data_IF_826105543577
#
_entry.id   IF_826105543577
#
_cell.length_a   1.000
_cell.length_b   1.000
_cell.length_c   1.000
_cell.angle_alpha   90.00
_cell.angle_beta   90.00
_cell.angle_gamma   90.00
#
_symmetry.space_group_name_H-M   'P 1'
#
loop_
_entity.id
_entity.type
_entity.pdbx_description
1 polymer ?
#
# COMPACT_ATOMS: atom_id res chain seq x y z
N UNK A 1 17.04 -36.48 57.87
CA UNK A 1 16.31 -36.26 57.27
C UNK A 1 15.60 -35.24 57.65
N UNK A 2 15.89 -33.65 56.90
CA UNK A 2 14.60 -32.72 56.93
C UNK A 2 15.00 -31.87 55.61
N UNK A 3 14.08 -31.52 54.85
CA UNK A 3 14.24 -31.53 53.41
C UNK A 3 14.29 -29.91 53.56
N UNK A 4 15.03 -28.90 52.89
CA UNK A 4 15.01 -27.62 52.15
C UNK A 4 14.11 -27.25 51.34
N UNK A 5 13.50 -26.43 51.58
CA UNK A 5 11.90 -25.84 50.98
C UNK A 5 12.55 -25.26 50.12
N UNK A 6 12.46 -25.18 48.95
CA UNK A 6 12.71 -23.78 48.10
C UNK A 6 11.41 -22.60 48.21
N UNK A 7 11.68 -21.47 48.52
CA UNK A 7 10.79 -20.02 48.49
C UNK A 7 10.64 -19.84 47.21
N UNK A 8 9.73 -20.21 46.71
CA UNK A 8 8.92 -19.31 45.35
C UNK A 8 8.92 -18.06 45.75
N UNK A 9 9.69 -17.46 45.21
CA UNK A 9 9.09 -15.85 44.55
C UNK A 9 7.87 -16.22 43.74
N UNK A 10 6.24 -15.96 43.99
CA UNK A 10 5.55 -15.39 43.36
C UNK A 10 6.03 -13.84 42.43
N UNK A 11 6.10 -13.85 41.23
CA UNK A 11 6.29 -13.16 40.52
C UNK A 11 5.14 -12.10 40.24
N UNK A 12 4.71 -11.01 40.92
CA UNK A 12 3.53 -10.00 41.07
C UNK A 12 3.48 -10.17 39.41
N UNK A 13 2.04 -10.74 39.37
CA UNK A 13 1.38 -10.06 37.99
C UNK A 13 1.25 -8.43 38.19
N UNK A 14 2.21 -7.90 36.84
CA UNK A 14 1.66 -6.55 37.18
C UNK A 14 0.13 -6.60 36.36
N UNK A 15 -0.51 -5.70 37.05
CA UNK A 15 -1.64 -5.41 36.74
C UNK A 15 -1.88 -4.75 34.91
N UNK A 16 -2.39 -5.08 34.36
CA UNK A 16 -3.12 -4.99 33.09
C UNK A 16 -3.48 -3.46 33.43
N UNK A 17 -3.13 -2.71 32.59
CA UNK A 17 -3.50 -1.09 32.86
C UNK A 17 -5.03 -1.12 32.29
N UNK A 18 -5.45 -0.56 33.49
CA UNK A 18 -7.50 -0.36 32.92
C UNK A 18 -7.51 0.31 31.80
N UNK A 19 -8.03 -0.05 30.72
CA UNK A 19 -8.32 0.93 29.49
C UNK A 19 -8.92 2.71 29.97
N UNK A 20 -8.30 3.38 29.04
CA UNK A 20 -7.94 4.72 30.05
C UNK A 20 -9.36 5.06 29.12
N UNK A 21 -10.92 5.42 29.44
CA UNK A 21 -11.90 6.02 28.36
C UNK A 21 -11.94 6.78 27.15
N UNK A 22 -11.87 6.13 26.29
CA UNK A 22 -11.48 6.82 25.05
C UNK A 22 -12.03 7.99 24.73
N UNK A 23 -12.77 9.19 24.33
CA UNK A 23 -13.30 10.11 24.19
C UNK A 23 -13.07 10.39 22.69
N UNK A 24 -14.66 10.99 21.96
CA UNK A 24 -14.56 11.10 20.75
C UNK A 24 -14.60 12.31 20.75
N UNK A 25 -13.62 12.92 19.82
CA UNK A 25 -13.58 14.63 19.57
C UNK A 25 -14.07 14.52 17.94
N UNK A 26 -14.82 15.24 18.21
CA UNK A 26 -15.37 16.04 16.57
C UNK A 26 -14.96 17.39 16.37
N UNK A 27 -13.98 16.98 14.82
CA UNK A 27 -13.33 18.94 14.30
C UNK A 27 -14.43 18.84 13.02
N UNK A 28 -15.04 20.22 13.43
CA UNK A 28 -15.96 20.55 12.75
C UNK A 28 -15.07 20.79 11.61
N UNK A 29 -15.34 20.22 10.28
CA UNK A 29 -14.57 20.29 9.18
C UNK A 29 -15.35 20.13 7.46
N UNK A 30 -14.98 20.56 6.73
CA UNK A 30 -15.58 19.83 5.07
C UNK A 30 -14.71 19.30 4.85
N UNK A 31 -15.39 17.84 4.47
CA UNK A 31 -14.46 17.31 3.10
C UNK A 31 -14.67 17.17 1.85
N UNK A 32 -13.84 17.78 1.04
CA UNK A 32 -14.16 17.88 0.15
C UNK A 32 -13.79 16.67 -1.10
N UNK A 33 -14.40 16.41 -2.06
CA UNK A 33 -13.98 15.37 -3.23
C UNK A 33 -12.50 15.59 -3.70
N UNK A 34 -11.67 14.70 -3.91
CA UNK A 34 -10.51 15.25 -4.07
C UNK A 34 -10.34 15.17 -5.92
N UNK A 35 -10.23 16.09 -6.60
CA UNK A 35 -10.07 16.48 -8.10
C UNK A 35 -9.12 15.45 -8.84
N UNK A 36 -9.42 15.21 -9.77
CA UNK A 36 -8.05 14.53 -10.58
C UNK A 36 -8.99 12.89 -10.59
N UNK A 37 -8.34 11.91 -11.36
CA UNK A 37 -8.91 11.06 -11.22
C UNK A 37 -8.00 10.12 -11.41
N UNK A 38 -7.41 8.47 -11.23
CA UNK A 38 -6.73 7.32 -11.65
C UNK A 38 -6.56 7.48 -12.64
N UNK A 39 -5.16 6.97 -13.13
CA UNK A 39 -4.70 7.22 -14.22
C UNK A 39 -5.32 5.84 -15.58
N UNK A 40 -4.77 5.54 -16.85
CA UNK A 40 -5.38 4.36 -16.77
C UNK A 40 -4.22 3.25 -16.66
N UNK A 41 -3.17 3.52 -16.39
CA UNK A 41 -1.54 2.46 -16.19
C UNK A 41 -2.38 0.74 -15.67
N UNK A 42 -2.62 -0.52 -16.27
CA UNK A 42 -2.77 -1.70 -15.51
C UNK A 42 -1.93 -1.80 -14.54
N UNK A 43 -2.52 -2.64 -13.32
CA UNK A 43 -1.96 -2.64 -12.46
C UNK A 43 -2.41 -4.61 -12.10
N UNK A 44 -0.86 -5.41 -11.92
CA UNK A 44 -1.47 -6.61 -12.32
C UNK A 44 -0.79 -6.62 -10.00
N UNK A 45 -2.54 -7.10 -9.94
CA UNK A 45 -2.41 -6.89 -8.14
C UNK A 45 -2.47 -8.53 -7.98
N UNK A 46 -1.27 -8.83 -7.09
CA UNK A 46 -1.48 -10.15 -6.55
C UNK A 46 -1.60 -9.96 -4.88
N UNK A 47 -2.37 -10.21 -4.27
CA UNK A 47 -2.55 -10.39 -2.78
C UNK A 47 -3.62 -11.27 -2.44
N UNK A 48 -4.10 -12.12 -3.28
CA UNK A 48 -5.12 -13.58 -2.80
C UNK A 48 -4.58 -14.54 -2.99
N UNK A 49 -4.59 -15.89 -2.17
CA UNK A 49 -4.61 -15.29 -1.02
C UNK A 49 -3.07 -14.69 -0.38
N UNK A 50 -3.75 -13.79 0.96
CA UNK A 50 -2.38 -13.24 1.47
C UNK A 50 -1.72 -14.06 2.37
N UNK A 51 -2.28 -15.05 2.74
CA UNK A 51 -1.40 -15.95 3.51
C UNK A 51 -1.46 -17.38 2.80
N UNK A 52 -0.01 -17.31 2.35
CA UNK A 52 0.15 -19.24 1.16
C UNK A 52 0.61 -20.00 2.00
N UNK A 53 -0.13 -21.22 1.79
CA UNK A 53 -0.01 -22.67 2.68
C UNK A 53 0.49 -23.95 1.84
N UNK A 54 -0.05 -23.58 0.62
CA UNK A 54 0.07 -24.25 -0.65
C UNK A 54 0.58 -23.95 -1.90
N UNK A 55 1.39 -24.54 -2.61
CA UNK A 55 1.96 -24.46 -4.21
C UNK A 55 0.54 -23.78 -4.83
N UNK A 56 1.21 -22.74 -5.94
CA UNK A 56 -0.33 -22.61 -7.19
C UNK A 56 -0.29 -21.75 -7.58
N UNK A 57 -1.42 -21.07 -8.44
CA UNK A 57 -0.89 -20.17 -9.21
C UNK A 57 -1.82 -19.10 -8.36
N UNK A 58 -1.56 -17.81 -8.09
CA UNK A 58 -1.75 -16.75 -6.95
C UNK A 58 -2.40 -15.60 -8.21
N UNK A 59 -1.88 -15.42 -8.72
CA UNK A 59 -2.52 -14.32 -10.02
C UNK A 59 -1.96 -14.79 -12.03
N UNK A 60 -3.01 -15.20 -12.51
CA UNK A 60 -2.27 -15.58 -13.78
C UNK A 60 -3.34 -14.57 -14.79
N UNK A 61 -2.25 -13.77 -15.95
CA UNK A 61 -2.96 -13.49 -17.11
C UNK A 61 -2.64 -13.89 -18.59
N UNK A 62 -2.33 -15.23 -18.15
CA UNK A 62 -2.25 -16.07 -19.73
C UNK A 62 -3.57 -16.43 -19.96
N UNK A 63 -3.62 -16.90 -21.22
CA UNK A 63 -4.77 -17.55 -21.52
C UNK A 63 -4.89 -18.59 -21.17
N UNK A 64 -6.07 -19.37 -21.39
CA UNK A 64 -6.71 -20.26 -20.78
C UNK A 64 -6.80 -21.97 -21.34
N UNK A 65 -6.62 -21.14 -23.00
CA UNK A 65 -6.34 -22.56 -23.88
C UNK A 65 -5.09 -23.58 -23.60
N UNK A 66 -5.26 -24.42 -23.08
CA UNK A 66 -4.20 -25.74 -22.91
C UNK A 66 -3.77 -25.70 -21.61
N UNK A 67 -4.53 -25.11 -20.78
CA UNK A 67 -4.12 -24.75 -19.37
C UNK A 67 -4.94 -25.61 -18.37
N UNK A 68 -4.63 -26.84 -17.50
CA UNK A 68 -5.15 -27.61 -16.78
C UNK A 68 -6.31 -27.41 -16.18
N UNK A 69 -6.56 -26.04 -15.53
CA UNK A 69 -7.25 -25.17 -14.54
C UNK A 69 -7.69 -23.88 -15.23
N UNK A 70 -8.36 -24.20 -16.09
CA UNK A 70 -8.45 -22.74 -17.15
C UNK A 70 -9.30 -21.88 -16.61
N UNK A 71 -9.74 -22.04 -15.13
CA UNK A 71 -10.04 -20.88 -14.63
C UNK A 71 -9.30 -20.09 -13.75
N UNK A 72 -7.77 -20.42 -13.37
CA UNK A 72 -6.60 -19.93 -13.17
C UNK A 72 -6.13 -18.48 -13.91
N UNK A 73 -6.79 -18.45 -14.91
CA UNK A 73 -6.19 -17.71 -16.09
C UNK A 73 -6.89 -16.89 -16.13
N UNK A 74 -6.68 -15.54 -16.23
CA UNK A 74 -7.65 -14.44 -16.78
C UNK A 74 -7.46 -13.38 -18.26
N UNK A 75 -6.80 -14.39 -19.29
CA UNK A 75 -6.55 -13.68 -20.55
C UNK A 75 -6.51 -12.50 -20.58
N UNK A 76 -5.65 -11.86 -20.11
CA UNK A 76 -5.09 -10.30 -19.85
C UNK A 76 -3.56 -10.15 -20.73
N UNK A 77 -3.43 -10.00 -21.65
CA UNK A 77 -1.97 -8.92 -21.72
C UNK A 77 -1.76 -7.43 -21.81
N UNK A 78 -0.31 -7.41 -21.25
CA UNK A 78 -0.27 -6.08 -20.61
C UNK A 78 1.20 -5.58 -22.25
N UNK A 79 0.55 -4.41 -22.41
CA UNK A 79 1.39 -3.47 -23.45
C UNK A 79 1.94 -2.12 -23.43
N UNK A 80 3.18 -1.57 -23.22
CA UNK A 80 3.53 -0.41 -22.93
C UNK A 80 3.63 -0.10 -21.08
N UNK A 81 2.64 0.77 -20.67
CA UNK A 81 3.02 1.07 -19.33
C UNK A 81 2.36 -0.33 -18.62
N UNK A 82 3.05 -0.91 -17.77
CA UNK A 82 2.09 -1.58 -16.30
C UNK A 82 2.87 -1.81 -15.09
N UNK A 83 1.97 -1.72 -14.48
CA UNK A 83 2.64 -2.43 -12.86
C UNK A 83 2.82 -3.39 -12.45
N UNK A 84 3.04 -4.23 -11.40
CA UNK A 84 3.64 -4.98 -10.69
C UNK A 84 3.11 -4.88 -9.25
N UNK A 85 2.21 -5.33 -8.48
CA UNK A 85 2.31 -5.56 -7.19
C UNK A 85 1.99 -6.77 -6.89
N UNK A 86 2.82 -7.14 -5.38
CA UNK A 86 2.26 -8.39 -5.34
C UNK A 86 2.70 -8.66 -3.89
N UNK A 87 2.01 -9.06 -2.56
CA UNK A 87 1.94 -9.19 -1.44
C UNK A 87 1.54 -10.49 -0.58
N UNK A 88 2.03 -11.25 -0.19
CA UNK A 88 1.88 -12.53 0.62
C UNK A 88 2.57 -12.45 1.53
N UNK A 89 2.08 -13.89 2.42
CA UNK A 89 2.79 -14.24 3.45
C UNK A 89 3.10 -15.49 3.46
N UNK A 90 4.37 -16.05 3.79
CA UNK A 90 4.42 -17.36 4.19
C UNK A 90 4.58 -18.13 5.76
N UNK A 91 3.22 -18.62 5.84
CA UNK A 91 3.56 -19.57 7.35
C UNK A 91 3.45 -20.51 7.22
N UNK A 92 4.22 -21.58 7.96
CA UNK A 92 4.49 -22.64 8.60
C UNK A 92 3.29 -23.02 9.17
N UNK A 93 2.72 -24.19 8.35
CA UNK A 93 1.53 -25.08 8.84
C UNK A 93 1.45 -25.82 10.05
N UNK A 94 3.07 -26.59 10.36
CA UNK A 94 3.36 -27.72 11.64
C UNK A 94 4.57 -27.15 11.50
N UNK A 95 4.87 -27.48 12.45
CA UNK A 95 6.52 -27.14 12.98
C UNK A 95 7.62 -28.19 12.26
N UNK A 96 7.13 -29.02 11.89
CA UNK A 96 8.26 -30.18 10.87
C UNK A 96 8.08 -29.81 9.25
N UNK A 97 7.00 -28.81 9.04
CA UNK A 97 7.50 -28.33 7.43
C UNK A 97 7.93 -26.44 7.45
N UNK A 98 9.21 -26.44 7.67
CA UNK A 98 9.58 -25.19 7.63
C UNK A 98 10.00 -24.45 6.47
N UNK A 99 9.70 -25.30 4.91
CA UNK A 99 10.25 -25.04 3.88
C UNK A 99 10.48 -24.10 3.04
N UNK A 100 11.74 -23.17 2.56
CA UNK A 100 10.83 -21.74 2.20
C UNK A 100 10.02 -21.48 0.91
N UNK A 101 9.00 -20.70 1.14
CA UNK A 101 7.76 -20.35 0.30
C UNK A 101 8.55 -19.41 -1.00
N UNK A 102 8.72 -20.26 -2.51
CA UNK A 102 9.17 -18.67 -3.39
C UNK A 102 8.49 -18.28 -3.36
N UNK A 103 8.22 -16.64 -3.67
CA UNK A 103 7.08 -15.90 -4.91
C UNK A 103 8.10 -16.21 -6.12
N UNK A 104 7.11 -16.18 -7.09
CA UNK A 104 7.79 -16.22 -8.71
C UNK A 104 7.14 -15.28 -9.31
N UNK A 105 7.56 -14.38 -9.95
CA UNK A 105 6.62 -13.60 -11.03
C UNK A 105 7.47 -13.69 -12.72
N UNK A 106 6.34 -14.58 -13.55
CA UNK A 106 7.04 -15.28 -14.81
C UNK A 106 6.05 -14.24 -15.94
N UNK A 107 7.18 -13.61 -16.75
CA UNK A 107 6.45 -12.93 -18.31
C UNK A 107 6.44 -13.56 -19.36
N UNK A 108 6.28 -13.74 -20.16
CA UNK A 108 5.65 -14.96 -21.16
C UNK A 108 5.98 -13.38 -22.72
N UNK A 109 6.43 -13.67 -23.82
CA UNK A 109 6.55 -13.02 -24.99
C UNK A 109 5.43 -13.81 -25.60
N UNK A 110 4.43 -13.51 -26.06
CA UNK A 110 3.13 -14.71 -27.59
C UNK A 110 3.39 -14.27 -28.96
N UNK A 111 4.35 -13.15 -28.48
CA UNK A 111 4.74 -12.51 -29.91
C UNK A 111 6.15 -13.76 -31.12
N UNK A 112 5.89 -13.32 -32.08
CA UNK A 112 7.30 -13.76 -33.04
C UNK A 112 8.35 -13.15 -32.90
N UNK A 113 8.39 -12.07 -32.42
CA UNK A 113 9.43 -11.05 -32.52
C UNK A 113 9.95 -10.80 -30.87
N UNK A 114 11.62 -10.70 -30.73
CA UNK A 114 11.70 -10.26 -29.19
C UNK A 114 11.17 -9.55 -28.74
N UNK A 115 10.63 -9.44 -26.76
CA UNK A 115 10.18 -8.22 -26.48
C UNK A 115 10.70 -8.24 -25.62
N UNK A 116 11.16 -6.73 -25.07
CA UNK A 116 11.81 -5.71 -24.06
C UNK A 116 10.76 -5.17 -22.80
N UNK A 117 11.37 -5.66 -21.62
CA UNK A 117 10.79 -4.84 -20.64
C UNK A 117 11.55 -4.20 -19.91
N UNK A 118 11.16 -3.01 -19.82
CA UNK A 118 12.26 -1.95 -18.86
C UNK A 118 11.66 -2.05 -17.69
N UNK A 119 12.57 -2.19 -16.74
CA UNK A 119 11.90 -2.53 -14.95
C UNK A 119 12.39 -1.03 -14.92
N UNK A 120 11.76 0.13 -14.49
CA UNK A 120 11.99 1.17 -14.46
C UNK A 120 12.11 2.04 -13.22
N UNK A 121 11.34 1.28 -11.89
CA UNK A 121 11.49 1.01 -10.51
C UNK A 121 11.01 -0.29 -10.18
N UNK A 122 11.72 -0.70 -8.83
CA UNK A 122 11.15 -2.14 -8.68
C UNK A 122 12.47 -1.83 -7.01
N UNK A 123 11.30 -2.11 -5.98
CA UNK A 123 11.73 -2.97 -4.65
C UNK A 123 10.44 -4.17 -4.11
N UNK A 124 11.38 -4.99 -3.51
CA UNK A 124 11.00 -6.23 -2.44
C UNK A 124 11.74 -6.56 -1.02
N UNK A 125 10.96 -6.68 -0.57
CA UNK A 125 11.45 -6.75 1.27
C UNK A 125 10.26 -7.79 2.14
N UNK A 126 11.46 -8.41 2.49
CA UNK A 126 11.25 -9.56 3.94
C UNK A 126 10.07 -8.51 5.27
N UNK A 127 9.53 -9.16 5.34
CA UNK A 127 9.15 -8.95 7.30
C UNK A 127 10.10 -9.20 7.62
N UNK A 128 10.73 -10.01 7.81
CA UNK A 128 12.08 -10.50 8.30
C UNK A 128 12.93 -11.26 7.80
N UNK A 129 14.32 -10.59 7.50
CA UNK A 129 15.21 -9.56 8.24
C UNK A 129 15.02 -8.33 7.94
N UNK A 130 13.99 -7.98 6.68
CA UNK A 130 14.55 -6.62 5.89
C UNK A 130 13.86 -5.83 6.54
N UNK A 131 12.63 -5.58 7.02
CA UNK A 131 11.48 -4.50 7.75
C UNK A 131 10.73 -5.26 8.53
N UNK A 132 11.44 -5.33 9.67
CA UNK A 132 10.33 -5.94 10.74
C UNK A 132 9.22 -4.78 11.01
N UNK A 133 8.25 -5.14 11.83
CA UNK A 133 7.21 -4.13 12.42
C UNK A 133 7.55 -3.91 13.83
N UNK A 134 8.29 -2.36 13.73
CA UNK A 134 8.58 -2.28 14.99
C UNK A 134 8.00 -0.88 15.29
N UNK A 135 7.77 -0.43 16.60
CA UNK A 135 7.51 0.91 17.16
C UNK A 135 8.57 1.75 16.76
N UNK A 136 7.00 3.19 16.08
CA UNK A 136 8.05 4.25 15.93
C UNK A 136 7.24 5.65 15.98
N UNK A 137 7.84 6.54 16.58
CA UNK A 137 7.18 7.59 16.96
C UNK A 137 5.86 7.82 15.69
N UNK A 138 5.38 9.18 16.01
CA UNK A 138 3.88 9.26 15.22
C UNK A 138 4.36 9.46 13.68
N UNK A 139 5.48 10.69 13.96
CA UNK A 139 5.83 11.64 12.97
C UNK A 139 7.64 11.94 12.74
N UNK A 140 8.24 11.02 11.98
CA UNK A 140 10.01 11.19 11.84
C UNK A 140 10.74 11.66 10.51
N UNK A 141 11.55 12.28 10.68
CA UNK A 141 12.16 12.81 9.23
C UNK A 141 12.69 11.56 8.78
N UNK A 142 12.70 11.35 7.62
CA UNK A 142 13.27 10.19 6.97
C UNK A 142 14.08 10.86 5.71
N UNK A 143 14.71 11.68 6.31
CA UNK A 143 15.49 12.12 4.84
C UNK A 143 16.61 11.51 3.68
N UNK A 144 16.62 10.24 5.04
CA UNK A 144 17.61 8.92 3.67
C UNK A 144 17.10 8.03 3.83
N UNK A 145 15.64 7.61 3.88
CA UNK A 145 14.62 6.68 3.44
C UNK A 145 14.93 5.45 4.58
N UNK A 146 15.85 5.41 5.69
CA UNK A 146 15.81 4.56 6.45
C UNK A 146 15.52 4.05 7.71
N UNK A 147 14.17 4.87 7.59
CA UNK A 147 13.04 4.83 8.59
C UNK A 147 11.76 4.03 7.81
N UNK A 148 11.58 2.97 8.50
CA UNK A 148 10.29 2.20 8.04
C UNK A 148 9.74 0.77 9.22
N UNK A 149 8.53 0.74 9.30
CA UNK A 149 8.10 -0.48 9.67
C UNK A 149 6.90 -1.33 9.24
N UNK A 150 7.98 -2.19 8.47
CA UNK A 150 7.04 -3.35 7.56
C UNK A 150 7.12 -3.20 6.37
N UNK A 151 7.47 -4.44 5.84
CA UNK A 151 7.68 -4.56 4.46
C UNK A 151 7.24 -3.91 3.35
N UNK A 152 5.66 -3.32 3.05
CA UNK A 152 5.34 -2.35 2.40
C UNK A 152 5.37 -1.26 2.51
N UNK A 153 5.43 -0.36 3.85
CA UNK A 153 6.10 0.50 4.50
C UNK A 153 7.22 0.55 3.29
N UNK A 154 8.16 -0.35 3.65
CA UNK A 154 9.57 0.13 3.16
C UNK A 154 9.60 -0.11 1.88
N UNK A 155 8.97 -0.56 0.67
CA UNK A 155 8.54 -0.82 -0.83
C UNK A 155 8.24 0.21 -0.93
N UNK A 156 7.09 0.47 -0.39
CA UNK A 156 6.76 2.42 -0.93
C UNK A 156 7.16 2.94 -0.85
N UNK A 157 8.59 3.41 0.09
CA UNK A 157 9.27 4.55 0.28
C UNK A 157 10.51 4.46 -0.55
N UNK A 158 10.68 3.47 -0.84
CA UNK A 158 11.87 3.19 -2.24
C UNK A 158 11.37 3.58 -3.58
N UNK A 159 10.35 3.17 -4.15
CA UNK A 159 9.50 3.46 -5.26
C UNK A 159 9.07 4.97 -4.96
N UNK A 160 8.87 5.56 -4.03
CA UNK A 160 8.77 7.37 -3.63
C UNK A 160 9.70 7.90 -3.89
N UNK A 161 10.83 7.09 -3.59
CA UNK A 161 12.14 7.96 -4.12
C UNK A 161 12.72 7.44 -5.61
N UNK A 162 12.07 6.84 -6.32
CA UNK A 162 12.40 6.42 -7.38
C UNK A 162 13.40 5.51 -8.11
N UNK A 163 13.47 4.23 -6.88
CA UNK A 163 14.66 3.43 -6.55
C UNK A 163 14.44 2.15 -7.83
N UNK A 164 15.20 1.61 -7.93
CA UNK A 164 15.00 0.30 -8.39
C UNK A 164 16.12 -0.72 -7.90
N UNK A 165 15.92 -1.41 -6.80
CA UNK A 165 16.97 -2.44 -6.43
C UNK A 165 18.00 -3.21 -7.33
N UNK A 166 19.11 -3.37 -6.63
CA UNK A 166 20.23 -3.94 -7.75
C UNK A 166 19.53 -5.54 -8.15
N UNK A 167 18.82 -6.12 -6.87
CA UNK A 167 18.51 -7.38 -7.38
C UNK A 167 17.73 -7.81 -8.85
N UNK A 168 17.17 -6.37 -8.84
CA UNK A 168 16.30 -6.22 -10.27
C UNK A 168 17.21 -5.91 -11.54
N UNK A 169 17.44 -6.25 -12.69
CA UNK A 169 18.01 -6.08 -14.19
C UNK A 169 17.27 -4.66 -14.14
N UNK A 170 17.97 -3.68 -14.98
CA UNK A 170 17.19 -2.69 -15.52
C UNK A 170 16.38 -3.17 -16.81
N UNK A 171 16.26 -4.45 -17.48
CA UNK A 171 15.80 -4.41 -18.48
C UNK A 171 15.53 -5.70 -19.01
N UNK A 172 14.59 -6.86 -19.28
CA UNK A 172 15.07 -8.26 -19.31
C UNK A 172 14.47 -8.35 -21.03
N UNK A 173 14.95 -9.24 -21.87
CA UNK A 173 14.75 -9.22 -23.59
C UNK A 173 14.11 -10.96 -23.06
N UNK A 174 12.48 -10.89 -23.47
CA UNK A 174 12.00 -12.18 -23.92
C UNK A 174 12.20 -12.36 -25.05
N UNK A 175 12.57 -13.44 -25.53
CA UNK A 175 12.94 -14.18 -26.87
C UNK A 175 11.46 -15.00 -27.17
N UNK A 176 10.98 -14.65 -28.39
CA UNK A 176 10.05 -15.48 -29.43
C UNK A 176 9.21 -16.37 -28.50
N UNK A 177 8.30 -16.08 -28.29
CA UNK A 177 7.19 -17.63 -27.90
C UNK A 177 7.65 -17.95 -26.76
N UNK A 178 8.86 -17.05 -25.50
CA UNK A 178 9.49 -18.32 -24.53
C UNK A 178 8.69 -16.95 -22.99
N UNK A 179 9.29 -17.27 -21.88
CA UNK A 179 8.99 -16.62 -21.01
C UNK A 179 10.40 -16.63 -20.30
N UNK A 180 10.38 -15.48 -19.29
CA UNK A 180 11.21 -15.26 -18.30
C UNK A 180 10.90 -14.81 -17.37
N UNK A 181 11.76 -15.38 -15.58
CA UNK A 181 11.56 -14.89 -14.58
C UNK A 181 11.77 -13.15 -14.34
N UNK A 182 10.95 -12.54 -14.10
CA UNK A 182 11.03 -11.01 -13.62
C UNK A 182 11.61 -11.78 -11.97
N UNK A 183 11.33 -12.06 -11.43
CA UNK A 183 11.40 -12.23 -9.70
C UNK A 183 11.29 -13.54 -9.57
N UNK A 184 12.02 -14.51 -8.98
CA UNK A 184 12.23 -15.44 -7.97
C UNK A 184 12.95 -15.44 -6.39
N UNK A 185 12.14 -14.98 -5.85
CA UNK A 185 12.38 -14.27 -4.54
C UNK A 185 11.88 -15.43 -3.26
N UNK A 186 12.85 -15.79 -2.64
CA UNK A 186 12.37 -16.79 -1.13
C UNK A 186 11.56 -16.13 0.06
N UNK A 187 10.99 -16.52 0.57
CA UNK A 187 10.31 -15.74 1.79
C UNK A 187 10.29 -16.96 3.01
N UNK A 188 11.69 -17.06 3.61
CA UNK A 188 11.65 -18.15 4.51
C UNK A 188 11.40 -17.82 5.85
N UNK A 189 11.01 -18.90 6.45
CA UNK A 189 9.92 -18.86 7.74
C UNK A 189 11.19 -19.82 8.81
N UNK A 190 11.77 -20.55 8.41
CA UNK A 190 12.85 -21.72 9.32
C UNK A 190 13.51 -21.03 10.62
N UNK A 191 14.38 -20.02 10.22
CA UNK A 191 14.66 -19.23 12.14
C UNK A 191 14.12 -17.92 12.63
N UNK A 192 12.86 -18.28 12.34
CA UNK A 192 12.01 -17.44 12.74
C UNK A 192 10.72 -17.83 13.56
N UNK A 193 10.35 -16.89 15.16
CA UNK A 193 9.52 -17.67 15.66
C UNK A 193 8.71 -16.44 16.02
N UNK A 194 7.27 -16.79 15.94
CA UNK A 194 6.73 -17.97 14.80
C UNK A 194 7.35 -18.08 13.76
N UNK A 195 7.35 -19.21 13.07
CA UNK A 195 7.60 -19.39 11.47
C UNK A 195 6.75 -18.73 10.37
N UNK A 196 6.84 -16.99 10.54
CA UNK A 196 5.80 -16.51 9.52
C UNK A 196 6.77 -15.44 9.01
N UNK A 197 6.93 -15.00 7.65
CA UNK A 197 7.11 -14.36 6.76
C UNK A 197 6.44 -13.68 5.95
N UNK A 198 6.33 -12.34 5.47
CA UNK A 198 5.93 -11.51 4.60
C UNK A 198 6.78 -11.15 3.43
N UNK A 199 6.52 -10.66 2.14
CA UNK A 199 7.01 -10.08 1.54
C UNK A 199 5.92 -9.42 0.30
N UNK A 200 6.56 -8.59 0.38
CA UNK A 200 5.87 -7.08 -0.79
C UNK A 200 6.91 -6.77 -1.47
N UNK A 201 5.93 -6.57 -2.91
CA UNK A 201 6.74 -6.23 -4.27
C UNK A 201 5.99 -5.11 -5.00
N UNK A 202 6.68 -4.30 -4.66
CA UNK A 202 6.04 -3.31 -6.20
C UNK A 202 7.05 -3.13 -7.64
N UNK A 203 6.55 -3.05 -8.88
CA UNK A 203 7.57 -2.84 -9.74
C UNK A 203 6.81 -1.56 -10.37
N UNK A 204 7.79 -0.95 -11.43
CA UNK A 204 7.08 0.07 -12.71
C UNK A 204 7.58 -1.04 -14.01
N UNK A 205 6.70 -1.11 -14.96
CA UNK A 205 7.43 -1.88 -15.84
C UNK A 205 6.81 -1.39 -17.21
N UNK A 206 7.82 -0.87 -18.17
CA UNK A 206 7.40 -1.07 -19.61
C UNK A 206 8.09 -1.91 -20.44
N UNK A 207 6.82 -2.42 -21.54
CA UNK A 207 7.05 -3.04 -22.48
C UNK A 207 7.26 -2.70 -23.65
N UNK A 208 7.87 -2.99 -24.58
CA UNK A 208 7.68 -2.79 -26.21
C UNK A 208 7.14 -3.32 -26.81
N UNK A 209 6.45 -4.67 -26.18
CA UNK A 209 5.33 -5.60 -26.90
C UNK A 209 4.34 -6.07 -26.02
N UNK A 210 4.02 -6.95 -26.73
CA UNK A 210 2.64 -7.52 -25.44
C UNK A 210 3.26 -8.87 -24.81
N UNK A 211 2.78 -9.12 -23.52
CA UNK A 211 3.44 -9.89 -22.44
C UNK A 211 2.32 -10.09 -21.36
N UNK A 212 2.37 -11.37 -21.67
CA UNK A 212 1.20 -12.09 -20.38
C UNK A 212 2.33 -12.41 -19.16
N UNK A 213 1.44 -12.18 -17.54
CA UNK A 213 2.34 -12.00 -16.47
C UNK A 213 1.36 -13.42 -15.75
N UNK A 214 2.40 -14.03 -14.73
CA UNK A 214 1.87 -14.61 -13.94
C UNK A 214 2.63 -14.41 -12.28
N UNK A 215 1.85 -14.39 -11.64
CA UNK A 215 2.58 -14.81 -10.16
C UNK A 215 2.66 -15.65 -9.47
N UNK A 216 3.38 -16.47 -9.02
CA UNK A 216 3.51 -18.45 -8.34
C UNK A 216 3.86 -18.46 -7.14
N UNK A 217 3.45 -19.29 -6.64
CA UNK A 217 4.09 -19.97 -4.97
C UNK A 217 4.47 -21.11 -5.41
N UNK A 218 5.40 -21.49 -4.74
CA UNK A 218 6.13 -22.36 -5.04
C UNK A 218 6.97 -23.18 -3.63
N UNK A 219 7.06 -24.15 -3.19
CA UNK A 219 8.41 -23.99 -1.99
C UNK A 219 9.35 -24.83 -2.86
N UNK A 220 10.17 -24.26 -2.03
CA UNK A 220 11.96 -24.53 -2.36
C UNK A 220 12.14 -26.08 -2.32
N UNK A 221 12.68 -26.74 -3.28
CA UNK A 221 13.00 -27.67 -3.67
C UNK A 221 14.69 -28.15 -3.29
N UNK A 222 14.51 -29.17 -3.56
CA UNK A 222 16.03 -29.91 -2.75
C UNK A 222 16.93 -30.41 -3.80
N UNK A 223 18.20 -29.73 -3.36
CA UNK A 223 19.26 -30.34 -4.32
C UNK A 223 19.73 -31.72 -3.42
N UNK A 224 20.49 -32.33 -4.59
CA UNK A 224 21.14 -33.82 -4.44
C UNK A 224 21.21 -34.19 -2.59
N UNK A 225 22.42 -33.30 -2.24
CA UNK A 225 22.76 -33.03 -0.66
C UNK A 225 21.50 -32.78 0.20
N UNK A 226 20.66 -32.54 -0.29
CA UNK A 226 19.36 -32.27 0.54
C UNK A 226 19.30 -30.71 0.84
N UNK A 227 20.25 -29.67 0.81
CA UNK A 227 20.10 -28.16 0.58
C UNK A 227 18.52 -27.54 -0.15
N UNK A 228 17.89 -26.41 0.49
CA UNK A 228 16.90 -26.19 -0.54
C UNK A 228 18.03 -25.36 -2.12
N UNK A 229 16.70 -25.21 -2.77
CA UNK A 229 17.24 -24.79 -4.02
C UNK A 229 16.11 -23.47 -4.48
N UNK A 230 15.97 -22.68 -5.19
CA UNK A 230 15.35 -22.10 -5.59
C UNK A 230 14.81 -22.72 -6.67
N UNK A 231 13.38 -22.91 -7.33
CA UNK A 231 12.61 -22.96 -8.08
C UNK A 231 13.19 -22.70 -9.52
N UNK A 232 13.16 -23.78 -10.59
CA UNK A 232 14.09 -23.40 -11.96
C UNK A 232 12.77 -22.98 -12.64
N UNK A 233 12.97 -22.12 -14.13
CA UNK A 233 12.02 -21.52 -14.87
C UNK A 233 11.17 -22.51 -15.50
N UNK A 234 11.81 -23.70 -15.51
CA UNK A 234 10.93 -25.28 -16.19
C UNK A 234 9.76 -25.66 -15.35
N UNK A 235 10.17 -25.66 -13.76
CA UNK A 235 9.19 -25.87 -12.98
C UNK A 235 8.10 -24.88 -12.65
N UNK A 236 8.51 -23.58 -12.75
CA UNK A 236 7.60 -22.48 -12.59
C UNK A 236 6.55 -22.73 -14.16
N UNK A 237 6.99 -23.08 -15.05
CA UNK A 237 6.51 -22.97 -16.54
C UNK A 237 5.09 -24.38 -16.30
N UNK A 238 6.18 -25.46 -15.83
CA UNK A 238 5.02 -26.88 -15.41
C UNK A 238 3.99 -26.38 -14.56
N UNK A 239 4.31 -25.67 -13.44
CA UNK A 239 3.07 -25.02 -12.31
C UNK A 239 2.12 -24.30 -13.28
N UNK A 240 2.59 -23.53 -13.98
CA UNK A 240 1.48 -22.55 -14.89
C UNK A 240 0.99 -23.31 -15.54
N UNK A 241 1.01 -24.22 -16.19
CA UNK A 241 0.56 -24.80 -17.04
C UNK A 241 -0.50 -26.55 -16.49
N UNK A 242 -0.11 -26.90 -15.20
CA UNK A 242 -0.41 -27.64 -14.43
C UNK A 242 -1.36 -27.82 -13.05
N UNK A 243 -0.96 -26.66 -12.61
CA UNK A 243 -1.32 -26.31 -11.11
C UNK A 243 -2.37 -25.44 -11.29
N UNK A 244 -3.42 -25.56 -9.83
CA UNK A 244 -4.51 -24.75 -9.31
C UNK A 244 -4.10 -23.44 -8.72
N UNK A 245 -5.16 -22.45 -8.15
CA UNK A 245 -4.96 -21.43 -7.67
C UNK A 245 -4.15 -21.72 -6.18
N UNK A 246 -3.24 -21.18 -5.47
CA UNK A 246 -2.91 -21.21 -4.18
C UNK A 246 -3.68 -21.45 -3.71
N UNK A 247 -3.60 -21.74 -2.08
CA UNK A 247 -4.22 -22.06 -0.98
C UNK A 247 -3.85 -21.62 0.38
N UNK A 248 -5.10 -21.47 1.40
CA UNK A 248 -6.08 -21.41 1.67
C UNK A 248 -6.33 -20.11 0.66
N UNK A 249 -7.37 -20.44 -0.20
CA UNK A 249 -8.52 -18.89 -0.09
C UNK A 249 -8.93 -17.75 0.79
N UNK A 250 -8.86 -16.80 0.44
CA UNK A 250 -9.09 -15.53 1.34
C UNK A 250 -10.92 -16.00 1.56
N UNK A 251 -11.25 -14.89 2.04
CA UNK A 251 -12.94 -14.83 2.78
C UNK A 251 -13.66 -14.53 1.13
N UNK A 252 -14.65 -14.83 0.70
CA UNK A 252 -15.09 -13.84 -0.44
C UNK A 252 -15.58 -12.86 -0.33
N UNK A 253 -15.55 -11.76 -1.52
CA UNK A 253 -15.89 -10.50 -1.07
C UNK A 253 -17.90 -10.33 -0.99
N UNK A 254 -18.50 -9.52 -0.33
CA UNK A 254 -19.66 -9.51 -0.27
C UNK A 254 -20.12 -8.49 -1.47
N UNK A 255 -20.76 -8.95 -2.60
CA UNK A 255 -21.59 -7.93 -3.75
C UNK A 255 -21.93 -7.03 -3.65
N UNK A 256 -21.58 -6.02 -4.37
CA UNK A 256 -21.64 -4.82 -3.88
C UNK A 256 -22.86 -4.17 -3.77
N UNK A 257 -23.83 -4.73 -4.30
CA UNK A 257 -25.18 -4.84 -4.34
C UNK A 257 -25.86 -5.45 -3.30
N UNK A 258 -25.46 -6.36 -1.93
CA UNK A 258 -25.34 -6.55 -0.97
C UNK A 258 -25.98 -5.76 -0.17
N UNK A 259 -26.69 -5.53 0.93
CA UNK A 259 -26.83 -4.62 2.05
C UNK A 259 -25.95 -5.31 3.22
N UNK A 260 -25.60 -4.41 4.42
CA UNK A 260 -25.04 -5.39 5.41
C UNK A 260 -23.91 -5.01 5.78
N UNK A 261 -22.89 -5.85 6.18
CA UNK A 261 -21.37 -5.66 6.54
C UNK A 261 -21.01 -6.77 5.40
N UNK A 262 -20.04 -4.92 4.73
CA UNK A 262 -19.35 -5.49 3.72
C UNK A 262 -17.96 -6.39 4.23
N UNK A 263 -17.17 -7.25 3.47
CA UNK A 263 -16.43 -8.06 3.32
C UNK A 263 -15.39 -7.21 1.78
N UNK A 264 -14.82 -6.17 1.78
CA UNK A 264 -13.89 -6.34 0.54
C UNK A 264 -13.09 -7.25 -0.29
N UNK A 265 -12.60 -8.38 0.67
CA UNK A 265 -11.75 -8.93 0.00
C UNK A 265 -10.34 -8.41 -0.35
N UNK A 266 -9.40 -9.78 -0.48
CA UNK A 266 -8.00 -9.39 -0.84
C UNK A 266 -7.94 -9.40 -2.27
N UNK A 267 -7.17 -8.45 -3.59
CA UNK A 267 -7.26 -8.89 -5.06
C UNK A 267 -6.44 -9.91 -5.63
N UNK A 268 -6.91 -10.35 -6.26
CA UNK A 268 -6.54 -11.30 -7.40
C UNK A 268 -7.07 -10.78 -9.01
N UNK A 269 -6.24 -9.79 -9.92
CA UNK A 269 -7.24 -9.22 -10.85
C UNK A 269 -6.27 -8.51 -11.80
N UNK A 270 -6.46 -7.79 -12.24
CA UNK A 270 -5.65 -6.41 -13.28
C UNK A 270 -6.91 -5.03 -12.77
N UNK A 271 -6.06 -4.14 -11.92
CA UNK A 271 -6.33 -2.82 -11.02
C UNK A 271 -6.38 -1.98 -12.96
N UNK A 272 -7.00 -0.92 -12.78
CA UNK A 272 -7.18 0.35 -13.62
C UNK A 272 -6.37 1.27 -13.02
N UNK A 273 -5.27 1.96 -12.59
CA UNK A 273 -4.66 2.94 -12.26
C UNK A 273 -3.25 2.60 -11.58
N UNK A 274 -2.26 3.47 -11.56
CA UNK A 274 -0.81 3.50 -10.62
C UNK A 274 -0.69 4.75 -9.71
N UNK A 275 -1.76 5.79 -10.79
CA UNK A 275 -1.22 6.96 -10.13
C UNK A 275 -2.67 8.10 -10.09
N UNK A 276 -2.92 8.44 -9.30
CA UNK A 276 -3.98 9.64 -8.60
C UNK A 276 -3.25 10.83 -9.00
N UNK A 277 -3.43 11.75 -10.03
CA UNK A 277 -2.64 13.02 -10.05
C UNK A 277 -3.63 14.13 -10.54
N UNK A 278 -3.69 15.21 -9.46
CA UNK A 278 -4.28 16.11 -9.22
C UNK A 278 -3.91 17.48 -8.75
N UNK A 279 -4.36 18.58 -9.28
CA UNK A 279 -4.32 20.03 -8.74
C UNK A 279 -5.64 20.53 -8.05
N UNK A 280 -5.42 20.63 -6.92
CA UNK A 280 -6.00 21.16 -6.02
C UNK A 280 -6.54 22.62 -6.09
N UNK A 281 -7.88 22.88 -6.63
CA UNK A 281 -8.40 24.54 -6.65
C UNK A 281 -9.73 24.73 -6.37
N UNK A 282 -10.09 25.73 -5.85
CA UNK A 282 -11.49 26.42 -5.50
C UNK A 282 -12.68 25.92 -6.47
N UNK A 283 -11.76 25.84 -8.15
CA UNK A 283 -12.99 25.54 -8.66
C UNK A 283 -12.47 25.06 -10.44
N UNK A 284 -12.97 24.57 -11.23
CA UNK A 284 -12.09 24.33 -12.39
C UNK A 284 -11.71 25.93 -13.08
N UNK A 285 -11.97 26.49 -12.93
CA UNK A 285 -12.09 28.29 -13.32
C UNK A 285 -10.96 28.48 -13.01
N UNK A 286 -10.22 28.35 -12.06
CA UNK A 286 -9.08 29.26 -10.91
C UNK A 286 -7.89 28.11 -10.67
N UNK A 287 -7.09 29.08 -10.81
CA UNK A 287 -5.51 28.11 -10.72
C UNK A 287 -5.23 28.25 -9.03
N UNK A 288 -5.29 28.35 -8.48
CA UNK A 288 -5.23 28.70 -7.22
C UNK A 288 -6.41 27.62 -5.85
N UNK A 289 -5.94 27.47 -4.92
CA UNK A 289 -6.77 27.09 -3.86
C UNK A 289 -6.78 27.90 -2.35
N UNK A 290 -7.92 28.68 -2.16
CA UNK A 290 -7.66 29.22 -0.94
C UNK A 290 -7.86 28.90 0.33
N UNK A 291 -6.62 29.58 1.32
CA UNK A 291 -6.91 28.76 2.33
C UNK A 291 -7.98 28.82 3.41
N UNK A 292 -7.93 28.28 3.74
CA UNK A 292 -9.78 28.10 4.67
C UNK A 292 -9.56 29.53 6.40
N UNK A 293 -10.62 30.19 6.63
CA UNK A 293 -10.69 30.90 7.90
C UNK A 293 -10.07 30.29 8.32
N UNK A 294 -9.53 31.61 9.06
CA UNK A 294 -8.48 31.33 10.77
C UNK A 294 -9.24 30.28 11.58
N UNK A 295 -8.99 29.15 12.07
CA UNK A 295 -9.15 28.61 13.15
C UNK A 295 -9.80 27.45 12.43
N UNK A 296 -10.42 27.72 10.59
CA UNK A 296 -10.78 26.70 10.11
C UNK A 296 -9.87 25.30 9.55
N UNK A 297 -10.58 24.73 8.94
CA UNK A 297 -10.17 23.44 8.10
C UNK A 297 -10.52 22.89 7.10
N UNK A 298 -10.40 22.19 6.15
CA UNK A 298 -11.18 21.26 5.11
C UNK A 298 -9.94 19.94 4.74
N UNK A 299 -10.42 18.97 4.20
CA UNK A 299 -9.71 17.39 4.03
C UNK A 299 -10.35 17.42 2.47
N UNK A 300 -9.63 16.25 1.96
CA UNK A 300 -9.63 16.04 0.83
C UNK A 300 -9.12 14.52 1.12
N UNK A 301 -10.48 13.40 0.99
CA UNK A 301 -10.27 12.25 1.33
C UNK A 301 -9.02 11.41 0.50
N UNK A 302 -8.07 10.14 1.36
CA UNK A 302 -7.61 9.35 0.39
C UNK A 302 -7.66 8.09 0.77
N UNK A 303 -7.72 7.33 -0.79
CA UNK A 303 -8.38 5.96 -0.88
C UNK A 303 -9.47 5.75 -0.17
N UNK A 304 -10.63 6.74 -0.48
CA UNK A 304 -11.70 6.26 0.12
C UNK A 304 -12.44 5.49 -0.83
N UNK A 305 -13.14 4.71 -0.18
CA UNK A 305 -14.08 3.21 -1.00
C UNK A 305 -15.39 3.22 0.39
N UNK A 306 -16.48 2.39 -0.63
CA UNK A 306 -17.60 2.24 -0.24
C UNK A 306 -17.69 1.83 1.08
N UNK A 307 -18.87 2.44 1.65
CA UNK A 307 -18.53 2.45 3.30
C UNK A 307 -17.54 2.88 4.14
N UNK A 308 -16.81 4.24 3.28
CA UNK A 308 -15.46 4.60 3.68
C UNK A 308 -15.52 5.86 2.84
N UNK A 309 -16.70 6.59 2.68
CA UNK A 309 -16.40 7.61 1.84
C UNK A 309 -15.95 9.08 2.29
N UNK A 310 -16.11 9.09 3.66
CA UNK A 310 -15.80 10.19 4.56
C UNK A 310 -16.66 11.72 4.10
N UNK A 311 -18.34 11.53 4.32
CA UNK A 311 -18.80 12.71 3.87
C UNK A 311 -18.88 13.08 2.61
N UNK A 312 -18.02 12.39 1.44
CA UNK A 312 -18.03 12.56 -0.41
C UNK A 312 -18.84 11.82 -0.40
N UNK A 313 -19.43 11.64 -1.98
CA UNK A 313 -19.94 10.55 -2.76
C UNK A 313 -18.62 9.98 -3.32
N UNK A 314 -17.06 10.55 -3.24
CA UNK A 314 -16.33 9.73 -4.09
C UNK A 314 -16.07 8.56 -3.57
N UNK A 315 -15.71 7.24 -4.32
CA UNK A 315 -15.29 5.90 -4.57
C UNK A 315 -13.62 6.44 -5.25
N UNK A 316 -13.08 6.17 -4.51
CA UNK A 316 -11.49 5.96 -5.21
C UNK A 316 -10.73 4.49 -5.41
N UNK A 317 -11.57 3.53 -4.92
CA UNK A 317 -11.01 2.24 -5.12
C UNK A 317 -10.86 2.11 -6.89
N UNK A 318 -9.98 1.29 -7.51
CA UNK A 318 -9.74 1.30 -8.27
C UNK A 318 -10.66 0.15 -8.98
N UNK A 319 -11.59 0.19 -10.40
CA UNK A 319 -11.83 -0.73 -10.82
C UNK A 319 -11.00 -1.91 -11.92
N UNK A 320 -11.33 -3.02 -11.77
CA UNK A 320 -10.91 -4.78 -11.95
C UNK A 320 -11.22 -4.63 -13.73
N UNK A 321 -9.85 -4.83 -14.31
CA UNK A 321 -10.28 -5.23 -15.90
C UNK A 321 -10.83 -5.96 -15.97
N UNK A 322 -10.13 -7.47 -15.22
CA UNK A 322 -10.04 -8.93 -14.58
C UNK A 322 -9.67 -8.92 -13.45
N UNK A 323 -10.32 -9.95 -13.29
CA UNK A 323 -10.58 -10.59 -11.88
C UNK A 323 -10.35 -11.76 -11.19
N UNK A 324 -10.09 -12.71 -10.48
CA UNK A 324 -10.93 -14.15 -10.01
C UNK A 324 -11.93 -13.77 -9.31
N UNK A 325 -13.57 -14.76 -9.52
CA UNK A 325 -14.66 -14.45 -8.92
C UNK A 325 -14.68 -14.45 -7.72
N UNK A 326 -13.95 -14.64 -6.74
CA UNK A 326 -13.43 -15.05 -5.45
C UNK A 326 -12.68 -14.23 -4.35
N UNK A 327 -12.37 -12.77 -5.42
CA UNK A 327 -11.83 -11.74 -4.60
C UNK A 327 -12.14 -10.21 -5.14
N UNK A 328 -11.86 -9.47 -4.64
CA UNK A 328 -12.46 -8.33 -4.58
C UNK A 328 -13.02 -7.71 -5.63
N UNK A 329 -14.34 -6.88 -5.70
CA UNK A 329 -15.01 -6.48 -6.63
C UNK A 329 -14.09 -5.06 -7.26
N UNK A 330 -13.58 -4.14 -6.67
CA UNK A 330 -12.79 -2.86 -6.58
C UNK A 330 -11.18 -3.58 -5.90
N UNK A 331 -10.18 -2.25 -6.38
CA UNK A 331 -8.63 -2.87 -5.53
C UNK A 331 -8.81 -1.89 -4.33
N UNK A 332 -9.92 -2.27 -3.32
CA UNK A 332 -9.90 -1.60 -2.02
C UNK A 332 -8.71 -1.67 -1.38
N UNK A 333 -8.48 0.02 -0.92
CA UNK A 333 -7.46 0.55 -0.43
C UNK A 333 -6.69 0.76 -1.26
N UNK A 334 -6.24 0.44 -2.69
CA UNK A 334 -5.59 1.02 -3.90
C UNK A 334 -3.85 1.05 -3.22
N UNK A 335 -3.58 -0.22 -2.42
CA UNK A 335 -2.33 -0.17 -2.24
C UNK A 335 -1.07 -0.32 -3.71
N UNK A 336 -0.26 0.52 -3.53
CA UNK A 336 0.53 0.86 -4.28
C UNK A 336 0.43 1.99 -5.55
N UNK A 337 -0.67 2.57 -5.28
CA UNK A 337 -1.02 3.86 -6.33
C UNK A 337 -0.73 4.85 -5.16
N UNK A 338 0.20 5.39 -6.46
CA UNK A 338 0.70 7.40 -6.33
C UNK A 338 -0.47 8.15 -6.10
N UNK A 339 -0.62 8.76 -5.02
CA UNK A 339 -1.04 10.35 -4.80
C UNK A 339 -0.04 11.23 -5.38
N UNK A 340 -0.26 12.14 -6.33
CA UNK A 340 0.61 13.16 -6.96
C UNK A 340 0.03 14.40 -6.27
N UNK A 341 -0.18 15.68 -5.65
CA UNK A 341 -1.32 16.25 -5.52
C UNK A 341 -0.29 17.55 -5.15
N UNK A 342 -0.72 18.78 -6.29
CA UNK A 342 -0.79 20.32 -6.61
C UNK A 342 -1.25 20.74 -5.18
N UNK A 343 -0.90 21.63 -4.64
CA UNK A 343 -1.71 22.69 -3.57
C UNK A 343 -0.87 23.85 -4.19
N UNK A 344 -1.68 24.56 -5.21
CA UNK A 344 -1.50 25.83 -5.46
C UNK A 344 -2.21 26.86 -4.30
N UNK A 345 -1.91 26.97 -2.73
CA UNK A 345 -2.33 27.95 -1.88
C UNK A 345 -2.27 29.39 -2.37
N UNK A 346 -3.46 30.40 -1.79
CA UNK A 346 -3.35 31.62 -1.80
C UNK A 346 -3.86 32.40 -0.65
N UNK A 347 -3.56 33.33 0.15
CA UNK A 347 -3.42 33.90 1.27
C UNK A 347 -4.29 34.67 0.41
N UNK A 348 -5.90 34.87 0.72
CA UNK A 348 -6.98 35.66 0.01
C UNK A 348 -7.32 37.28 1.22
N UNK A 349 -6.74 36.76 2.49
CA UNK A 349 -7.30 37.88 3.06
C UNK A 349 -6.32 38.80 3.08
N UNK A 350 -6.21 40.46 4.31
CA UNK A 350 -5.52 41.44 4.34
C UNK A 350 -4.65 40.68 6.06
N UNK A 351 -4.62 39.94 6.11
CA UNK A 351 -3.77 39.34 7.29
C UNK A 351 -2.49 38.13 6.96
N UNK A 352 -1.48 38.20 7.52
CA UNK A 352 -0.72 37.22 7.83
C UNK A 352 -1.85 35.76 7.98
N UNK A 353 -1.58 35.00 7.80
CA UNK A 353 -2.47 33.35 8.20
C UNK A 353 -1.19 32.70 8.25
N UNK A 354 -1.35 31.55 9.27
CA UNK A 354 -0.39 30.33 9.41
C UNK A 354 -1.41 29.09 9.29
N UNK A 355 -0.51 28.32 7.89
CA UNK A 355 -1.75 27.37 6.96
C UNK A 355 -0.61 26.00 7.46
N UNK A 356 -1.32 25.15 7.98
CA UNK A 356 -0.92 23.83 8.14
C UNK A 356 -0.87 22.94 7.07
N UNK A 357 -0.29 21.60 6.95
CA UNK A 357 -0.75 20.42 6.24
C UNK A 357 -0.39 19.29 6.87
N UNK A 358 -1.67 18.45 7.11
CA UNK A 358 -1.89 17.72 8.01
C UNK A 358 -2.08 15.85 6.99
N UNK A 359 -1.53 15.18 7.50
CA UNK A 359 -2.48 13.33 6.85
C UNK A 359 -2.84 12.81 8.22
N UNK A 360 -4.16 12.76 8.47
CA UNK A 360 -4.87 12.27 9.01
C UNK A 360 -5.33 10.63 8.80
N UNK A 361 -5.70 10.12 10.34
CA UNK A 361 -6.50 9.11 10.33
C UNK A 361 -7.43 9.14 11.14
N UNK A 362 -8.65 10.20 10.72
CA UNK A 362 -10.00 9.76 11.04
C UNK A 362 -11.16 8.54 11.52
N UNK A 363 -11.59 8.25 12.64
CA UNK A 363 -12.63 7.29 12.33
C UNK A 363 -13.71 7.08 10.96
N UNK A 364 -13.02 6.24 10.60
CA UNK A 364 -14.31 5.48 9.50
C UNK A 364 -15.70 5.68 9.50
N UNK A 365 -16.10 6.84 8.34
CA UNK A 365 -17.80 6.44 8.14
C UNK A 365 -17.66 6.88 6.90
N UNK A 366 -18.58 6.72 6.46
CA UNK A 366 -19.68 6.97 4.75
C UNK A 366 -19.81 8.26 4.80
N UNK A 367 -20.92 8.66 5.40
CA UNK A 367 -21.05 10.07 5.82
C UNK A 367 -20.65 11.15 7.21
N UNK A 368 -20.81 11.71 7.53
CA UNK A 368 -20.19 13.01 8.56
C UNK A 368 -21.35 12.90 9.08
N UNK A 369 -21.74 12.13 10.20
CA UNK A 369 -22.99 11.83 11.22
C UNK A 369 -23.21 13.59 12.33
N UNK A 370 -22.01 13.41 12.51
CA UNK A 370 -21.55 14.68 13.25
C UNK A 370 -21.24 16.22 12.91
N UNK A 371 -21.38 16.32 11.16
CA UNK A 371 -21.20 17.88 10.84
C UNK A 371 -19.38 17.88 10.69
N UNK A 372 -18.46 16.86 10.87
CA UNK A 372 -17.17 16.69 10.77
C UNK A 372 -16.40 15.87 10.84
N UNK A 373 -15.18 15.47 11.49
CA UNK A 373 -14.37 14.20 11.24
C UNK A 373 -13.98 14.00 12.40
N UNK A 374 -13.94 13.08 13.11
CA UNK A 374 -13.98 12.33 14.24
C UNK A 374 -12.53 11.76 14.58
N UNK A 375 -12.38 11.99 15.68
CA UNK A 375 -11.16 11.26 15.78
C UNK A 375 -11.28 10.91 17.82
N UNK A 376 -10.32 10.03 18.42
CA UNK A 376 -10.18 9.24 19.32
C UNK A 376 -9.18 9.91 20.51
N UNK A 377 -9.33 10.13 21.55
CA UNK A 377 -8.54 10.85 22.57
C UNK A 377 -8.57 10.12 23.86
N UNK A 378 -7.44 8.98 23.98
CA UNK A 378 -6.08 8.86 23.25
C UNK A 378 -6.79 7.77 21.92
N UNK A 379 -5.69 7.91 21.21
CA UNK A 379 -6.40 7.06 19.57
C UNK A 379 -6.40 5.87 20.40
N UNK A 380 -6.86 4.41 19.18
CA UNK A 380 -6.92 3.31 19.51
C UNK A 380 -5.52 3.05 19.15
N UNK A 381 -5.69 1.66 19.66
CA UNK A 381 -3.85 1.00 19.81
C UNK A 381 -3.76 0.11 18.38
N UNK A 382 -4.73 -0.04 17.63
CA UNK A 382 -4.94 -0.36 16.48
C UNK A 382 -4.00 0.94 15.06
N UNK A 383 -2.95 0.37 14.81
CA UNK A 383 -1.88 1.24 13.83
C UNK A 383 -2.72 1.19 12.47
N UNK A 384 -3.23 2.12 12.08
CA UNK A 384 -4.18 2.03 10.69
C UNK A 384 -3.51 2.82 9.32
N UNK A 385 -2.17 3.78 9.85
CA UNK A 385 -0.81 4.11 8.55
C UNK A 385 0.30 4.00 8.83
N UNK A 386 1.60 2.94 7.98
CA UNK A 386 3.06 3.19 8.56
C UNK A 386 3.45 3.58 7.16
N UNK A 387 4.01 4.93 6.63
CA UNK A 387 4.27 5.24 5.59
C UNK A 387 5.39 6.47 5.48
N UNK A 388 5.75 6.95 4.40
CA UNK A 388 7.04 7.90 3.91
C UNK A 388 5.76 8.56 2.99
N UNK A 389 5.64 10.05 3.54
CA UNK A 389 5.40 10.99 2.54
C UNK A 389 6.59 11.73 1.99
N UNK A 390 6.39 12.62 0.87
CA UNK A 390 7.22 13.77 0.27
C UNK A 390 6.57 15.06 0.10
N UNK A 391 6.81 15.97 0.71
CA UNK A 391 6.47 17.31 0.41
C UNK A 391 7.76 17.76 -0.13
N UNK A 392 7.41 18.66 -1.02
CA UNK A 392 8.27 19.60 -1.70
C UNK A 392 7.16 21.06 -1.73
N UNK A 393 8.24 22.43 -1.49
CA UNK A 393 7.34 23.78 -0.89
C UNK A 393 8.95 24.55 -1.12
N UNK A 394 8.63 26.17 -1.07
CA UNK A 394 9.20 26.47 -0.96
C UNK A 394 8.73 27.29 0.86
N UNK A 395 9.78 27.47 1.14
CA UNK A 395 9.67 27.97 3.30
C UNK A 395 9.14 29.43 3.00
N UNK A 396 9.36 29.72 4.58
CA UNK A 396 9.03 31.09 4.28
C UNK A 396 10.33 32.34 4.25
N UNK A 397 11.47 31.83 3.77
CA UNK A 397 12.50 32.63 3.37
C UNK A 397 12.58 32.69 1.84
N UNK A 398 11.41 31.64 1.38
CA UNK A 398 11.67 31.06 -0.10
C UNK A 398 12.25 30.36 -0.63
N UNK A 399 13.30 29.73 0.20
CA UNK A 399 14.56 28.44 0.01
C UNK A 399 13.08 27.20 -0.48
N UNK A 400 13.69 26.47 -1.32
CA UNK A 400 13.54 25.46 -2.04
C UNK A 400 12.97 24.20 -0.59
N UNK A 401 12.61 23.83 -0.33
CA UNK A 401 12.32 22.23 0.27
C UNK A 401 11.76 20.83 0.14
N UNK A 402 12.44 20.08 -0.14
CA UNK A 402 12.04 18.25 -0.16
C UNK A 402 12.21 17.63 0.94
N UNK A 403 10.93 17.39 1.86
CA UNK A 403 10.80 16.98 2.92
C UNK A 403 10.27 15.23 2.93
N UNK A 404 11.05 14.23 3.25
CA UNK A 404 10.63 13.01 3.37
C UNK A 404 10.11 12.84 4.86
N UNK A 405 8.49 12.49 5.49
CA UNK A 405 8.59 12.15 6.85
C UNK A 405 7.83 10.91 6.74
N UNK A 406 8.18 10.01 7.58
CA UNK A 406 7.56 8.68 7.80
C UNK A 406 7.00 8.71 9.04
N UNK A 407 5.03 8.51 8.88
CA UNK A 407 4.05 8.23 10.10
C UNK A 407 3.76 7.05 10.34
N UNK A 408 3.66 7.07 11.65
CA UNK A 408 2.69 6.23 11.92
C UNK A 408 1.65 6.64 12.89
N UNK A 409 0.22 6.21 11.65
CA UNK A 409 -1.04 6.66 12.44
C UNK A 409 -1.69 5.86 13.12
N UNK A 410 -2.18 5.92 14.00
CA UNK A 410 -3.38 4.81 14.40
C UNK A 410 -4.97 5.19 14.22
N UNK A 411 -5.73 4.15 14.35
CA UNK A 411 -7.11 5.03 14.21
C UNK A 411 -7.84 5.96 15.18
N UNK A 412 -8.41 6.52 14.35
CA UNK A 412 -8.65 7.86 15.05
C UNK A 412 -7.94 9.17 15.58
N UNK A 413 -6.38 8.87 15.27
CA UNK A 413 -5.58 9.90 15.23
C UNK A 413 -5.44 11.11 14.48
N UNK A 414 -5.52 11.77 14.89
CA UNK A 414 -5.47 13.40 14.71
C UNK A 414 -4.22 13.65 14.16
N UNK A 415 -3.79 14.40 13.16
CA UNK A 415 -2.49 14.09 12.10
C UNK A 415 -1.52 15.28 13.05
N UNK A 416 -0.50 15.65 13.12
CA UNK A 416 0.36 16.67 13.31
C UNK A 416 1.15 17.33 12.31
N UNK A 417 1.38 18.63 12.37
CA UNK A 417 1.98 18.98 11.20
C UNK A 417 2.56 18.74 10.27
N UNK A 418 2.64 18.28 9.01
CA UNK A 418 3.55 17.91 8.20
C UNK A 418 4.66 19.45 7.70
N UNK A 419 3.65 20.58 7.45
CA UNK A 419 4.66 21.74 7.06
C UNK A 419 3.38 23.00 7.56
N UNK A 420 3.89 23.83 8.09
CA UNK A 420 3.80 25.13 8.75
C UNK A 420 4.32 26.41 7.47
N UNK A 421 3.04 27.13 6.90
CA UNK A 421 3.45 27.77 5.87
C UNK A 421 3.09 29.38 6.67
N UNK A 422 3.99 30.47 6.43
CA UNK A 422 3.34 31.80 7.37
C UNK A 422 3.42 32.70 6.04
N UNK A 423 1.80 32.99 5.64
CA UNK A 423 1.45 33.17 4.45
C UNK A 423 1.42 34.98 4.43
N UNK A 424 2.51 36.15 4.18
CA UNK A 424 1.33 37.30 4.12
C UNK A 424 0.17 37.29 3.25
N UNK A 425 -0.67 38.91 3.53
CA UNK A 425 -1.47 38.86 2.26
C UNK A 425 -1.37 39.21 1.03
N UNK A 426 -2.30 38.09 0.40
CA UNK A 426 -1.83 37.93 -1.23
C UNK A 426 -1.03 37.00 -1.66
N UNK A 427 -0.09 36.37 -0.38
CA UNK A 427 0.60 35.63 -0.64
C UNK A 427 0.20 33.99 -1.50
N UNK A 428 1.84 33.29 -2.03
CA UNK A 428 1.20 32.12 -2.89
C UNK A 428 1.92 31.00 -2.71
N UNK A 429 1.85 29.74 -2.37
CA UNK A 429 2.72 29.42 -1.89
C UNK A 429 2.19 27.79 -2.91
N UNK A 430 2.86 27.09 -3.63
CA UNK A 430 2.52 25.70 -4.13
C UNK A 430 3.19 24.69 -3.55
N UNK A 431 2.77 23.63 -2.55
CA UNK A 431 2.76 22.70 -1.79
C UNK A 431 2.66 21.65 -2.85
N UNK A 432 3.54 20.23 -2.97
CA UNK A 432 3.83 19.40 -3.39
C UNK A 432 3.13 17.96 -2.46
N UNK A 433 2.32 17.39 -2.55
CA UNK A 433 2.59 15.84 -1.44
C UNK A 433 2.38 14.75 -2.52
N UNK A 434 3.20 13.76 -2.55
CA UNK A 434 3.25 12.71 -2.99
C UNK A 434 3.38 11.57 -1.91
N UNK A 435 2.40 10.49 -1.67
CA UNK A 435 2.19 9.91 -1.07
C UNK A 435 1.77 8.43 -1.83
N UNK A 436 2.57 7.38 -1.44
CA UNK A 436 2.07 5.66 -2.14
C UNK A 436 1.66 5.08 -1.09
N UNK A 437 0.43 4.75 -1.24
CA UNK A 437 -0.31 3.88 -0.53
C UNK A 437 0.01 2.42 -0.02
N UNK A 438 1.16 2.11 1.51
CA UNK A 438 1.26 1.04 1.44
C UNK A 438 0.08 0.14 1.83
N UNK A 439 0.28 -1.27 1.45
CA UNK A 439 -0.40 -2.49 1.67
C UNK A 439 -0.99 -3.06 3.13
N UNK A 440 0.27 -2.29 3.80
CA UNK A 440 -0.12 -2.89 5.26
C UNK A 440 -1.00 -1.50 6.15
N UNK A 441 -1.40 -0.93 5.21
CA UNK A 441 -2.39 0.38 5.64
C UNK A 441 -4.01 -0.14 5.51
N UNK A 442 -4.71 0.60 6.53
CA UNK A 442 -6.35 0.88 6.66
C UNK A 442 -6.66 1.94 6.42
N UNK A 443 -7.66 2.10 4.81
CA UNK A 443 -8.37 3.49 4.61
C UNK A 443 -9.29 3.70 5.00
N UNK A 444 -9.59 4.77 5.10
CA UNK A 444 -9.29 5.76 4.35
C UNK A 444 -8.81 6.86 5.21
N UNK A 445 -7.93 7.43 4.53
CA UNK A 445 -6.83 8.78 5.19
C UNK A 445 -7.22 9.43 4.79
N UNK A 446 -7.37 11.13 5.22
CA UNK A 446 -7.27 12.63 5.10
C UNK A 446 -5.94 13.24 4.97
N UNK A 447 -6.04 14.39 3.41
CA UNK A 447 -5.12 15.13 3.90
C UNK A 447 -5.86 16.44 4.14
N UNK A 448 -5.57 17.42 4.65
CA UNK A 448 -5.85 18.48 5.53
C UNK A 448 -5.45 19.76 5.51
N UNK A 449 -5.94 20.38 4.84
CA UNK A 449 -5.50 22.28 5.10
C UNK A 449 -5.85 22.64 6.13
N UNK A 450 -5.23 23.57 7.53
CA UNK A 450 -6.17 23.70 8.45
C UNK A 450 -4.87 25.23 8.27
N UNK A 451 -5.96 26.67 8.70
CA UNK A 451 -5.31 27.86 8.99
C UNK A 451 -5.65 27.65 11.04
N UNK A 452 -4.32 28.20 11.41
CA UNK A 452 -3.68 27.89 12.55
C UNK A 452 -4.29 29.00 13.08
N UNK A 453 -5.08 28.30 14.37
CA UNK A 453 -5.66 29.42 15.45
C UNK A 453 -4.55 30.17 16.48
N UNK A 454 -4.78 31.45 16.53
CA UNK A 454 -3.23 32.34 16.90
C UNK A 454 -4.18 32.17 18.55
N UNK A 455 -3.67 31.49 19.40
CA UNK A 455 -3.89 31.65 21.02
C UNK A 455 -3.35 33.09 21.53
N UNK A 456 -4.43 33.69 21.89
CA UNK A 456 -3.95 35.05 22.59
C UNK A 456 -3.43 34.75 24.00
#
# INVERSE_FOLDING_TARGET
MLPLLPVFTFAQATPTPTPTPQQEIVQPQQVRPLPGSLDTVPVFNSNSPEVVQTEGILLSTFPPSGKKAANAHLNFPFQGRFDIFAHHIAKATSPEDLRTLYLGVLLHNPSTQPVTVDVLQAASYLSQPDAPFIELPPQTENPLGTIFAGPGDRVMNEILRGRRQSIFPAQITIPPQQSRMLLNLPIPVQTLEPPINGRSTLMRLRSNGRVYAASLAMFAKSNADGSERSPTLAEWQQLLETGNLAGPRDLAPTPPEAGGKVIYGRVAGVAQGSQWQAQLVDSPNVRYLSIPPRGQAFSYGLSTLTAGRQGTNQVQSAPLMVRYPDTAYQAHGNYGIEYNLSLPLYNNTNQQQTISILLQTPIKEDELTQGGLRFLTPPAAQTFFRGTVRLRYSDDRGLPQTRYVHLVQKRGQAGEPLVLLNMPPGDRRLVQFDFLYPPDATPPQVLTIQNVKVEN
#
